data_IF_193309228013
#
_entry.id   IF_193309228013
#
_cell.length_a   1.000
_cell.length_b   1.000
_cell.length_c   1.000
_cell.angle_alpha   90.00
_cell.angle_beta   90.00
_cell.angle_gamma   90.00
#
_symmetry.space_group_name_H-M   'P 1'
#
loop_
_entity.id
_entity.type
_entity.pdbx_description
1 polymer ?
#
# COMPACT_ATOMS: atom_id res chain seq x y z
N UNK A 1 -22.89 24.20 14.27
CA UNK A 1 -21.58 24.44 13.57
C UNK A 1 -20.86 22.18 13.78
N UNK A 2 -21.11 21.72 15.10
CA UNK A 2 -20.13 20.77 15.32
C UNK A 2 -20.82 19.58 14.59
N UNK A 3 -22.54 19.62 14.80
CA UNK A 3 -23.67 18.45 13.96
C UNK A 3 -23.19 18.34 12.41
N UNK A 4 -22.65 19.20 11.87
CA UNK A 4 -23.00 19.03 10.79
C UNK A 4 -21.73 18.65 9.75
N UNK A 5 -20.44 18.60 10.96
CA UNK A 5 -19.02 18.30 10.69
C UNK A 5 -19.46 16.50 10.77
N UNK A 6 -19.84 15.99 11.90
CA UNK A 6 -20.47 14.86 12.21
C UNK A 6 -20.54 14.09 11.28
N UNK A 7 -22.39 14.44 10.43
CA UNK A 7 -23.20 14.47 9.34
C UNK A 7 -22.17 14.20 8.66
N UNK A 8 -21.11 14.89 8.25
CA UNK A 8 -20.35 14.78 6.93
C UNK A 8 -19.42 13.66 6.99
N UNK A 9 -18.50 13.12 8.08
CA UNK A 9 -17.91 12.33 8.34
C UNK A 9 -18.27 11.24 8.25
N UNK A 10 -20.10 11.07 8.74
CA UNK A 10 -20.79 9.71 8.38
C UNK A 10 -20.74 9.61 7.25
N UNK A 11 -21.06 10.46 6.54
CA UNK A 11 -21.80 10.53 4.66
C UNK A 11 -20.62 9.58 4.33
N UNK A 12 -19.19 10.57 4.62
CA UNK A 12 -17.95 10.12 3.69
C UNK A 12 -17.48 8.46 4.17
N UNK A 13 -18.12 8.10 5.00
CA UNK A 13 -17.55 7.07 5.73
C UNK A 13 -17.93 5.71 4.90
N UNK A 14 -19.74 6.32 4.82
CA UNK A 14 -20.50 5.13 3.98
C UNK A 14 -20.05 5.18 2.72
N UNK A 15 -19.90 6.37 2.57
CA UNK A 15 -19.25 6.35 0.74
C UNK A 15 -17.66 5.14 0.92
N UNK A 16 -16.93 5.61 1.65
CA UNK A 16 -15.64 4.62 1.78
C UNK A 16 -16.02 3.44 1.83
N UNK A 17 -17.22 2.97 2.35
CA UNK A 17 -17.63 1.39 2.38
C UNK A 17 -17.56 0.75 1.29
N UNK A 18 -18.99 1.44 0.83
CA UNK A 18 -19.68 1.14 -0.64
C UNK A 18 -18.75 0.86 -1.51
N UNK A 19 -17.17 1.61 -1.46
CA UNK A 19 -16.56 2.14 -2.95
C UNK A 19 -15.72 0.96 -2.39
N UNK A 20 -15.33 0.37 -0.98
CA UNK A 20 -14.86 -0.26 -0.87
C UNK A 20 -15.36 -2.12 -0.77
N UNK A 21 -16.21 -1.63 -0.99
CA UNK A 21 -17.09 -3.45 -0.92
C UNK A 21 -17.20 -3.42 -2.41
N UNK A 22 -17.43 -2.57 -3.15
CA UNK A 22 -17.08 -2.89 -4.29
C UNK A 22 -16.73 -3.53 -5.37
N UNK A 23 -15.46 -2.65 -4.88
CA UNK A 23 -13.94 -3.48 -5.32
C UNK A 23 -13.54 -4.96 -4.46
N UNK A 24 -13.99 -5.00 -3.55
CA UNK A 24 -13.62 -5.96 -3.07
C UNK A 24 -14.42 -7.31 -3.47
N UNK A 25 -16.18 -6.94 -3.85
CA UNK A 25 -16.67 -7.58 -5.09
C UNK A 25 -16.64 -8.02 -6.67
N UNK A 26 -15.77 -7.04 -6.92
CA UNK A 26 -14.92 -7.19 -8.04
C UNK A 26 -13.73 -8.00 -8.36
N UNK A 27 -12.75 -7.56 -7.39
CA UNK A 27 -12.02 -8.89 -6.79
C UNK A 27 -12.35 -10.50 -6.76
N UNK A 28 -13.45 -10.54 -5.76
CA UNK A 28 -14.17 -11.76 -5.78
C UNK A 28 -14.39 -12.51 -7.18
N UNK A 29 -15.40 -11.69 -7.90
CA UNK A 29 -15.69 -12.04 -9.40
C UNK A 29 -14.96 -12.43 -10.37
N UNK A 30 -13.81 -11.82 -10.21
CA UNK A 30 -12.68 -11.78 -11.44
C UNK A 30 -11.58 -12.65 -11.33
N UNK A 31 -11.00 -12.79 -9.69
CA UNK A 31 -10.03 -13.13 -9.28
C UNK A 31 -10.16 -13.99 -8.47
N UNK A 32 -11.69 -14.48 -7.84
CA UNK A 32 -11.62 -15.74 -6.63
C UNK A 32 -10.79 -14.90 -5.45
N UNK A 33 -11.56 -15.64 -4.08
CA UNK A 33 -11.16 -15.43 -2.60
C UNK A 33 -9.62 -15.41 -2.49
N UNK A 34 -8.46 -16.35 -3.30
CA UNK A 34 -7.48 -16.04 -2.72
C UNK A 34 -6.25 -14.91 -3.21
N UNK A 35 -7.11 -13.72 -4.15
CA UNK A 35 -6.76 -12.48 -4.56
C UNK A 35 -7.30 -11.32 -3.67
N UNK A 36 -8.04 -12.03 -2.52
CA UNK A 36 -7.83 -11.04 -1.26
C UNK A 36 -7.30 -10.89 -0.37
N UNK A 37 -5.71 -9.80 -0.24
CA UNK A 37 -4.62 -10.28 0.47
C UNK A 37 -5.58 -9.19 1.66
N UNK A 38 -5.21 -9.31 3.14
CA UNK A 38 -5.45 -8.98 4.45
C UNK A 38 -4.90 -7.27 4.02
N UNK A 39 -4.05 -7.10 2.76
CA UNK A 39 -3.29 -6.13 3.07
C UNK A 39 -3.60 -4.93 1.98
N UNK A 40 -4.11 -3.50 1.98
CA UNK A 40 -4.04 -2.45 1.12
C UNK A 40 -3.26 -1.34 1.49
N UNK A 41 -3.06 -0.80 0.04
CA UNK A 41 -2.79 0.71 -0.08
C UNK A 41 -4.15 1.65 -0.51
N UNK A 42 -3.83 2.48 0.24
CA UNK A 42 -4.93 3.51 0.03
C UNK A 42 -4.77 4.62 -1.02
N UNK A 43 -5.39 5.63 -1.75
CA UNK A 43 -5.28 6.50 -2.58
C UNK A 43 -4.70 7.61 -1.35
N UNK A 44 -3.72 8.33 -2.43
CA UNK A 44 -2.76 9.32 -0.92
C UNK A 44 -2.64 8.93 0.49
N UNK A 45 -2.18 7.54 0.36
CA UNK A 45 -2.23 7.06 2.32
C UNK A 45 -3.13 7.84 3.14
N UNK A 46 -4.55 8.03 2.49
CA UNK A 46 -5.86 8.88 3.40
C UNK A 46 -6.61 7.41 3.90
N UNK A 47 -6.42 7.64 4.81
CA UNK A 47 -7.56 7.27 6.04
C UNK A 47 -7.91 7.71 7.17
N UNK A 48 -8.94 8.05 7.82
CA UNK A 48 -9.25 8.77 9.10
C UNK A 48 -9.85 7.38 9.77
N UNK A 49 -9.64 7.40 11.26
CA UNK A 49 -9.78 6.30 12.04
C UNK A 49 -11.26 5.84 11.93
N UNK A 50 -12.28 6.19 11.60
CA UNK A 50 -13.64 5.74 11.03
C UNK A 50 -13.32 4.80 9.68
N UNK A 51 -12.66 5.61 8.71
CA UNK A 51 -12.20 4.36 7.57
C UNK A 51 -11.28 3.22 7.86
N UNK A 52 -10.21 3.52 9.33
CA UNK A 52 -9.50 2.45 9.60
C UNK A 52 -10.69 1.73 10.46
N UNK A 53 -11.64 1.91 11.08
CA UNK A 53 -12.59 0.88 11.79
C UNK A 53 -13.58 0.19 10.75
N UNK A 54 -13.79 0.72 9.13
CA UNK A 54 -14.36 -0.17 8.06
C UNK A 54 -13.37 -0.89 8.01
N UNK A 55 -12.12 -1.05 7.86
CA UNK A 55 -11.04 -1.36 7.26
C UNK A 55 -11.09 -3.04 8.22
N UNK A 56 -11.06 -2.90 9.25
CA UNK A 56 -10.66 -3.61 10.71
C UNK A 56 -12.51 -4.75 10.36
N UNK A 57 -13.47 -4.47 10.25
CA UNK A 57 -14.66 -5.07 10.38
C UNK A 57 -14.51 -5.96 9.22
N UNK A 58 -13.73 -5.62 8.24
CA UNK A 58 -13.41 -6.51 6.80
C UNK A 58 -12.20 -6.93 7.10
N UNK A 59 -11.27 -7.29 7.95
CA UNK A 59 -9.84 -7.81 8.05
C UNK A 59 -8.96 -7.59 7.33
N UNK A 60 -9.36 -6.05 7.30
CA UNK A 60 -8.13 -5.78 6.76
C UNK A 60 -6.99 -4.95 8.00
N UNK A 61 -6.02 -5.82 8.17
CA UNK A 61 -4.85 -5.22 9.17
C UNK A 61 -3.61 -4.46 8.70
N UNK A 62 -3.26 -4.84 7.39
CA UNK A 62 -2.10 -4.26 6.98
C UNK A 62 -2.25 -3.57 5.88
N UNK A 63 -1.23 -2.55 6.37
CA UNK A 63 -1.92 -1.10 5.34
C UNK A 63 -0.35 -0.89 4.90
N UNK A 64 -0.12 -0.20 3.44
CA UNK A 64 0.97 -0.21 2.85
C UNK A 64 1.63 1.38 3.02
N UNK A 65 1.80 2.32 3.94
CA UNK A 65 2.44 3.05 3.74
C UNK A 65 3.05 4.30 2.95
N UNK A 66 3.30 4.96 3.23
CA UNK A 66 3.98 5.85 2.26
C UNK A 66 5.40 5.64 1.80
N UNK A 67 5.47 5.89 0.76
CA UNK A 67 7.40 5.44 0.26
C UNK A 67 8.00 7.31 0.35
N UNK A 68 7.74 8.35 0.59
CA UNK A 68 8.44 9.57 0.56
C UNK A 68 8.79 10.01 1.92
N UNK A 69 9.76 10.17 2.35
CA UNK A 69 9.99 10.54 3.55
C UNK A 69 8.86 11.91 4.11
N UNK A 70 8.71 12.15 5.12
CA UNK A 70 8.36 13.09 6.01
C UNK A 70 6.71 13.03 5.42
N UNK A 71 5.80 12.17 4.64
CA UNK A 71 4.35 12.19 4.28
C UNK A 71 3.53 11.30 5.63
N UNK A 72 3.02 11.96 5.77
CA UNK A 72 1.79 11.53 6.80
C UNK A 72 0.72 10.28 5.88
N UNK A 73 0.74 9.08 6.73
CA UNK A 73 0.35 7.62 6.24
C UNK A 73 -0.47 7.82 7.17
N UNK A 74 -2.18 7.64 6.42
CA UNK A 74 -2.97 7.46 6.96
C UNK A 74 -3.84 7.90 8.63
N UNK A 75 -3.96 7.59 9.47
CA UNK A 75 -4.70 7.99 10.39
C UNK A 75 -3.17 8.52 11.80
N UNK A 76 -2.27 7.94 11.12
CA UNK A 76 -0.88 8.44 11.79
C UNK A 76 -0.62 9.68 12.29
N UNK A 77 -0.23 10.10 13.37
CA UNK A 77 0.39 11.63 13.41
C UNK A 77 1.87 11.38 12.43
N UNK A 78 2.91 13.17 12.72
CA UNK A 78 3.82 12.79 12.12
C UNK A 78 4.67 12.35 12.70
N UNK A 79 5.24 12.31 13.50
CA UNK A 79 6.07 11.60 14.50
C UNK A 79 5.91 9.78 14.50
N UNK A 80 4.46 9.42 14.58
CA UNK A 80 4.26 7.76 14.05
C UNK A 80 4.77 7.85 12.64
N UNK A 81 4.51 8.49 11.85
CA UNK A 81 4.58 8.15 9.89
C UNK A 81 6.37 8.29 9.60
N UNK A 82 6.89 9.31 10.40
CA UNK A 82 8.59 8.92 10.44
C UNK A 82 8.76 8.03 11.29
N UNK A 83 8.96 7.48 12.54
CA UNK A 83 8.77 6.48 13.06
C UNK A 83 8.53 5.23 12.01
N UNK A 84 7.16 4.90 11.48
CA UNK A 84 7.05 3.99 10.06
C UNK A 84 8.26 4.05 9.10
N UNK A 85 8.41 5.46 8.73
CA UNK A 85 9.38 5.69 7.41
C UNK A 85 10.95 5.26 7.57
N UNK A 86 11.48 5.15 9.28
CA UNK A 86 13.04 4.89 9.57
C UNK A 86 13.03 3.35 10.38
N UNK A 87 11.61 3.14 10.82
CA UNK A 87 11.60 1.43 11.11
C UNK A 87 10.94 0.64 9.45
N UNK A 88 10.64 0.91 8.98
CA UNK A 88 10.12 0.24 8.10
C UNK A 88 8.57 -0.05 8.19
N UNK A 89 8.59 -0.48 9.61
CA UNK A 89 6.84 -1.12 9.97
C UNK A 89 6.48 -0.17 11.45
N UNK A 90 5.42 -0.24 11.73
CA UNK A 90 4.65 0.58 12.64
C UNK A 90 3.48 0.23 12.78
N UNK A 91 2.81 -0.41 14.43
CA UNK A 91 1.76 -0.89 14.67
C UNK A 91 0.93 0.39 15.81
N UNK A 92 -0.26 0.33 15.18
CA UNK A 92 -1.13 1.13 16.00
C UNK A 92 -2.69 1.43 15.45
N UNK A 93 -3.01 1.22 16.84
CA UNK A 93 -4.35 0.36 16.74
C UNK A 93 -4.94 -0.88 16.07
N UNK A 94 -3.69 -1.90 16.55
CA UNK A 94 -4.02 -3.40 15.82
C UNK A 94 -4.30 -2.88 14.24
N UNK A 95 -3.65 -2.16 13.80
CA UNK A 95 -3.37 -1.79 12.45
C UNK A 95 -1.86 -1.86 12.31
N UNK A 96 -0.94 -2.95 11.26
CA UNK A 96 0.09 -3.13 10.82
C UNK A 96 0.23 -2.13 9.55
N UNK A 97 1.23 -1.06 9.89
CA UNK A 97 1.83 -0.18 8.98
C UNK A 97 2.95 -0.44 8.52
N UNK A 98 3.08 -0.75 6.81
CA UNK A 98 4.43 -1.35 6.27
C UNK A 98 4.81 -0.11 5.30
N UNK A 99 5.79 0.17 5.40
CA UNK A 99 6.81 1.24 4.59
C UNK A 99 6.74 0.72 3.30
N UNK A 100 6.14 1.11 1.74
CA UNK A 100 6.63 0.89 0.66
C UNK A 100 8.12 1.04 0.09
N UNK A 101 8.73 0.32 -0.29
CA UNK A 101 10.34 -0.01 -0.03
C UNK A 101 10.41 0.92 -1.54
N UNK A 102 10.26 0.05 -2.50
CA UNK A 102 10.37 0.02 -3.99
C UNK A 102 9.76 0.52 -4.83
N UNK A 103 9.07 1.50 -5.49
CA UNK A 103 8.10 2.23 -6.58
C UNK A 103 8.77 2.25 -7.49
N UNK A 104 8.56 1.44 -8.70
CA UNK A 104 8.82 0.93 -9.88
C UNK A 104 9.09 2.12 -10.52
N UNK A 105 7.76 3.35 -11.00
CA UNK A 105 8.16 4.06 -12.04
C UNK A 105 9.02 5.42 -11.01
N UNK A 106 9.55 5.27 -10.06
CA UNK A 106 10.30 6.57 -9.38
C UNK A 106 11.94 5.44 -9.66
N UNK A 107 12.40 4.51 -10.13
CA UNK A 107 13.70 3.85 -9.84
C UNK A 107 14.67 4.66 -10.86
N UNK A 108 15.59 5.68 -10.59
CA UNK A 108 16.38 6.12 -11.67
C UNK A 108 17.31 5.59 -11.93
N UNK A 109 18.00 4.78 -11.44
CA UNK A 109 19.50 4.24 -11.46
C UNK A 109 19.47 2.65 -11.14
N UNK A 110 17.94 2.66 -12.12
CA UNK A 110 17.87 0.93 -12.49
C UNK A 110 18.86 0.09 -13.30
N UNK A 111 19.44 -1.23 -13.15
CA UNK A 111 19.00 -1.97 -11.47
C UNK A 111 20.06 -1.58 -10.44
N UNK A 112 20.97 -0.59 -10.16
CA UNK A 112 22.03 -0.10 -8.90
C UNK A 112 20.80 -0.48 -7.96
N UNK A 113 19.96 0.53 -7.72
CA UNK A 113 19.02 0.64 -6.67
C UNK A 113 18.58 -0.78 -6.10
N UNK A 114 18.38 -1.59 -6.91
CA UNK A 114 17.82 -2.87 -6.29
C UNK A 114 19.36 -3.09 -5.06
N UNK A 115 20.31 -3.30 -5.50
CA UNK A 115 21.31 -3.58 -4.58
C UNK A 115 21.12 -3.04 -2.96
N UNK A 116 20.64 -2.01 -2.72
CA UNK A 116 20.42 -1.02 -1.63
C UNK A 116 19.11 -2.75 -0.58
N UNK A 117 18.89 -3.22 -1.29
CA UNK A 117 17.97 -3.96 -0.76
C UNK A 117 18.38 -5.64 -0.43
N UNK A 118 19.83 -5.77 -1.25
CA UNK A 118 19.82 -7.25 -1.15
C UNK A 118 20.01 -8.29 -0.07
N UNK A 119 19.88 -7.46 1.70
CA UNK A 119 20.08 -7.91 2.69
C UNK A 119 18.92 -7.41 3.90
N UNK A 120 17.72 -7.19 2.85
CA UNK A 120 16.55 -7.06 3.35
C UNK A 120 15.52 -8.46 3.69
N UNK A 121 15.37 -8.83 5.04
CA UNK A 121 13.99 -9.75 5.22
C UNK A 121 12.81 -10.00 4.41
N UNK A 122 12.00 -8.89 4.13
CA UNK A 122 10.84 -8.59 3.39
C UNK A 122 11.44 -6.94 2.83
N UNK A 123 10.73 -6.53 1.35
CA UNK A 123 10.54 -5.73 0.31
C UNK A 123 9.14 -5.79 -0.40
N UNK A 124 8.47 -4.82 -0.10
CA UNK A 124 7.31 -4.17 -0.43
C UNK A 124 7.68 -3.75 -1.55
N UNK A 125 6.53 -3.67 -3.39
CA UNK A 125 7.10 -3.42 -4.18
C UNK A 125 5.41 -3.08 -4.29
N UNK A 126 6.39 -1.81 -5.03
CA UNK A 126 4.81 -1.38 -6.01
C UNK A 126 4.41 -0.54 -7.25
N UNK A 127 3.48 -0.59 -8.31
CA UNK A 127 3.83 0.17 -9.16
C UNK A 127 2.16 0.82 -9.41
N UNK A 128 1.88 1.98 -10.03
CA UNK A 128 1.04 2.17 -10.36
C UNK A 128 0.35 1.61 -11.57
N UNK A 129 -1.17 1.23 -12.00
CA UNK A 129 -1.46 0.75 -13.32
C UNK A 129 -1.80 1.50 -14.19
N UNK A 130 -1.26 3.18 -14.03
CA UNK A 130 -0.98 3.80 -15.25
C UNK A 130 0.46 4.02 -16.09
N UNK A 131 1.04 3.82 -14.57
CA UNK A 131 2.88 3.71 -14.76
C UNK A 131 3.10 2.54 -15.48
N UNK A 132 1.95 1.09 -16.16
CA UNK A 132 2.44 0.15 -16.59
C UNK A 132 1.47 0.01 -17.84
N UNK A 133 1.17 1.05 -18.31
CA UNK A 133 0.09 1.10 -19.71
C UNK A 133 0.32 1.60 -19.89
N UNK A 134 0.03 1.28 -21.84
CA UNK A 134 0.68 2.27 -22.91
C UNK A 134 2.28 2.20 -23.31
N UNK A 135 2.25 2.43 -24.51
CA UNK A 135 3.81 2.38 -25.19
C UNK A 135 4.85 3.14 -24.41
N UNK A 136 4.64 4.24 -23.93
CA UNK A 136 5.22 5.28 -23.41
C UNK A 136 5.61 4.71 -21.79
N UNK A 137 5.31 3.54 -20.97
CA UNK A 137 5.76 2.69 -20.05
C UNK A 137 6.22 1.90 -20.35
N UNK A 138 6.87 1.03 -21.44
CA UNK A 138 7.36 -0.01 -21.78
C UNK A 138 8.79 -0.33 -20.71
N UNK A 139 9.34 1.27 -20.23
CA UNK A 139 10.59 0.81 -19.09
C UNK A 139 9.76 0.48 -18.30
N UNK A 140 9.04 0.80 -17.49
CA UNK A 140 8.54 0.72 -15.95
C UNK A 140 8.23 -1.03 -16.28
N UNK A 141 7.66 -1.49 -17.25
CA UNK A 141 7.34 -2.71 -17.49
C UNK A 141 8.33 -3.62 -17.33
N UNK A 142 9.77 -2.70 -18.11
CA UNK A 142 11.17 -3.56 -18.11
C UNK A 142 11.71 -3.52 -16.52
N UNK A 143 11.56 -2.99 -15.96
CA UNK A 143 12.04 -2.30 -14.51
C UNK A 143 11.08 -3.47 -13.57
N UNK A 144 9.85 -4.00 -13.79
CA UNK A 144 9.12 -4.43 -12.78
C UNK A 144 9.63 -5.74 -13.21
N UNK A 145 9.63 -6.25 -14.29
CA UNK A 145 10.06 -7.36 -15.32
C UNK A 145 11.55 -7.76 -14.18
N UNK A 146 12.41 -7.25 -14.58
CA UNK A 146 13.61 -7.12 -13.98
C UNK A 146 13.86 -7.27 -12.44
N UNK A 147 13.28 -6.50 -11.67
CA UNK A 147 13.03 -6.56 -10.09
C UNK A 147 13.05 -8.00 -9.92
N UNK A 148 11.61 -8.39 -10.53
CA UNK A 148 10.84 -9.80 -10.03
C UNK A 148 12.37 -10.48 -10.09
N UNK A 149 12.57 -10.66 -11.35
CA UNK A 149 14.17 -11.43 -11.80
C UNK A 149 14.88 -11.21 -10.45
N UNK A 150 15.19 -10.32 -10.73
CA UNK A 150 16.23 -10.07 -8.98
C UNK A 150 15.83 -10.81 -8.15
N UNK A 151 14.41 -10.47 -7.35
CA UNK A 151 14.23 -10.76 -6.24
C UNK A 151 14.50 -12.71 -6.42
N UNK A 152 13.48 -12.96 -7.23
CA UNK A 152 13.88 -14.70 -7.39
C UNK A 152 14.99 -15.15 -7.10
N UNK A 153 16.17 -13.96 -7.70
CA UNK A 153 17.64 -14.75 -8.11
C UNK A 153 17.91 -14.46 -6.21
N UNK A 154 17.55 -13.40 -5.78
CA UNK A 154 18.14 -13.53 -4.46
C UNK A 154 17.23 -14.26 -3.32
N UNK A 155 17.08 -15.27 -3.99
CA UNK A 155 15.70 -15.73 -2.85
C UNK A 155 14.69 -15.07 -2.02
N UNK A 156 14.17 -14.34 -2.64
CA UNK A 156 13.37 -13.92 -1.98
C UNK A 156 12.28 -14.93 -2.69
N UNK A 157 10.96 -14.59 -1.69
CA UNK A 157 9.62 -15.56 -1.92
C UNK A 157 8.45 -14.45 -1.97
N UNK A 158 7.67 -15.07 -3.29
CA UNK A 158 6.66 -13.91 -3.05
C UNK A 158 5.35 -14.15 -2.34
N UNK A 159 4.77 -13.29 -1.16
CA UNK A 159 4.03 -14.14 -0.59
C UNK A 159 2.76 -12.41 -0.26
N UNK A 160 1.80 -12.79 0.54
CA UNK A 160 0.89 -11.57 1.37
C UNK A 160 1.44 -11.20 2.39
N UNK A 161 1.31 -10.07 2.97
CA UNK A 161 1.35 -9.98 4.67
C UNK A 161 0.05 -10.43 5.23
N UNK A 162 0.29 -11.39 5.99
CA UNK A 162 -0.02 -12.00 7.18
C UNK A 162 -0.43 -11.27 8.63
#
# INVERSE_FOLDING_TARGET
>A
MLLNHALIKKEQSLEFERSFLNVRKSILHWAGKSSLAPCLRLHYYFADDSMIAILKKYKVYHLLGADDEGRISYNLNRLQSDSLYARRAYIYDSIYYHKTDIRIERMECFPLELLNYQNKDTITLFSHEWAMNGHRNILNRIKLRQSIKWLAKNNYKFTFLE
#
